data_IF_447463514734
#
_entry.id   IF_447463514734
#
_cell.length_a   1.000
_cell.length_b   1.000
_cell.length_c   1.000
_cell.angle_alpha   90.00
_cell.angle_beta   90.00
_cell.angle_gamma   90.00
#
_symmetry.space_group_name_H-M   'P 1'
#
loop_
_entity.id
_entity.type
_entity.pdbx_description
1 polymer ?
#
# COMPACT_ATOMS: atom_id res chain seq x y z
N UNK A 1 -19.11 -31.86 -24.64
CA UNK A 1 -18.69 -31.12 -23.69
C UNK A 1 -18.55 -29.70 -23.47
N UNK A 2 -18.49 -29.00 -24.48
CA UNK A 2 -18.48 -27.95 -25.16
C UNK A 2 -19.01 -26.55 -25.14
N UNK A 3 -20.81 -26.83 -24.59
CA UNK A 3 -21.85 -25.63 -24.25
C UNK A 3 -21.45 -25.14 -22.41
N UNK A 4 -20.92 -26.15 -21.73
CA UNK A 4 -21.17 -25.51 -20.53
C UNK A 4 -19.87 -25.08 -20.19
N UNK A 5 -18.63 -24.62 -21.12
CA UNK A 5 -17.41 -23.55 -21.40
C UNK A 5 -17.88 -22.79 -21.47
N UNK A 6 -18.97 -22.97 -22.75
CA UNK A 6 -18.79 -21.63 -23.64
C UNK A 6 -20.14 -20.60 -22.77
N UNK A 7 -21.17 -21.27 -21.85
CA UNK A 7 -22.14 -20.83 -21.09
C UNK A 7 -21.27 -20.25 -20.00
N UNK A 8 -20.13 -20.75 -18.96
CA UNK A 8 -18.92 -20.74 -18.22
C UNK A 8 -17.89 -18.96 -18.66
N UNK A 9 -17.57 -18.74 -19.87
CA UNK A 9 -17.21 -17.45 -20.67
C UNK A 9 -18.06 -16.92 -20.86
N UNK A 10 -19.47 -16.59 -20.94
CA UNK A 10 -20.37 -15.82 -21.22
C UNK A 10 -20.53 -15.38 -19.92
N UNK A 11 -20.60 -16.15 -18.59
CA UNK A 11 -21.07 -16.06 -17.29
C UNK A 11 -20.05 -15.05 -16.79
N UNK A 12 -19.06 -15.37 -16.60
CA UNK A 12 -17.52 -14.60 -16.37
C UNK A 12 -17.34 -13.07 -16.97
N UNK A 13 -17.94 -13.17 -18.24
CA UNK A 13 -18.02 -11.54 -19.17
C UNK A 13 -19.41 -11.00 -18.58
N UNK A 14 -20.65 -11.50 -18.04
CA UNK A 14 -21.76 -10.53 -17.80
C UNK A 14 -21.77 -10.11 -16.13
N UNK A 15 -20.78 -10.86 -15.23
CA UNK A 15 -20.81 -10.84 -14.10
C UNK A 15 -19.52 -9.78 -13.60
N UNK A 16 -18.61 -9.78 -14.60
CA UNK A 16 -17.51 -8.98 -14.66
C UNK A 16 -17.75 -7.37 -14.45
N UNK A 17 -17.49 -7.17 -13.12
CA UNK A 17 -17.72 -5.71 -12.95
C UNK A 17 -17.07 -4.82 -13.70
N UNK A 18 -17.73 -3.61 -14.08
CA UNK A 18 -17.69 -2.48 -15.28
C UNK A 18 -16.10 -2.43 -14.94
N UNK A 19 -14.68 -2.51 -13.69
CA UNK A 19 -14.00 -2.04 -13.25
C UNK A 19 -12.73 -2.78 -13.14
N UNK A 20 -13.14 -4.08 -13.77
CA UNK A 20 -11.94 -5.47 -14.46
C UNK A 20 -11.31 -4.56 -15.31
N UNK A 21 -10.16 -3.48 -15.28
CA UNK A 21 -9.82 -2.49 -15.65
C UNK A 21 -8.49 -3.32 -16.52
N UNK A 22 -7.76 -3.88 -17.48
CA UNK A 22 -6.99 -4.43 -17.59
C UNK A 22 -5.43 -3.74 -17.15
N UNK A 23 -4.64 -3.46 -17.21
CA UNK A 23 -3.17 -3.19 -16.67
C UNK A 23 -3.06 -1.71 -18.37
N UNK A 24 -4.09 -0.55 -18.14
CA UNK A 24 -3.84 0.59 -18.65
C UNK A 24 -3.13 1.52 -18.09
N UNK A 25 -1.55 2.00 -17.97
CA UNK A 25 -1.36 2.67 -17.82
C UNK A 25 -1.78 3.95 -16.69
N UNK A 26 -2.43 3.55 -15.23
CA UNK A 26 -2.73 4.36 -14.10
C UNK A 26 -2.46 5.74 -14.00
N UNK A 27 -1.75 6.01 -14.69
CA UNK A 27 -0.42 7.52 -14.57
C UNK A 27 -1.30 8.71 -14.01
N UNK A 28 -2.65 9.25 -14.28
CA UNK A 28 -2.87 9.96 -13.79
C UNK A 28 -3.58 10.76 -12.28
N UNK A 29 -3.54 9.67 -11.72
CA UNK A 29 -3.59 9.48 -10.26
C UNK A 29 -2.95 9.32 -9.12
N UNK A 30 -2.02 8.80 -9.64
CA UNK A 30 -0.50 8.70 -8.75
C UNK A 30 0.26 10.01 -8.81
N UNK A 31 -0.12 10.25 -9.99
CA UNK A 31 0.88 11.60 -9.62
C UNK A 31 0.62 12.71 -9.09
N UNK A 32 -0.91 12.73 -8.85
CA UNK A 32 -1.31 14.09 -7.96
C UNK A 32 -1.16 13.54 -6.46
N UNK A 33 -1.49 12.47 -6.41
CA UNK A 33 0.03 12.15 -4.95
C UNK A 33 0.81 12.28 -4.56
N UNK A 34 1.49 11.89 -5.92
CA UNK A 34 3.46 12.22 -5.68
C UNK A 34 3.30 13.70 -5.37
N UNK A 35 2.62 14.66 -6.24
CA UNK A 35 2.95 15.88 -5.85
C UNK A 35 2.43 16.53 -4.66
N UNK A 36 1.31 15.95 -3.81
CA UNK A 36 0.73 16.35 -2.39
C UNK A 36 2.04 16.28 -1.51
N UNK A 37 2.04 15.38 -2.17
CA UNK A 37 3.47 14.53 -0.76
C UNK A 37 4.58 15.08 -0.69
N UNK A 38 5.01 14.98 -2.02
CA UNK A 38 6.59 15.99 -2.28
C UNK A 38 5.91 17.58 -1.54
N UNK A 39 5.00 18.33 -1.26
CA UNK A 39 4.91 19.46 -0.75
C UNK A 39 4.59 19.37 1.03
N UNK A 40 4.84 18.28 0.94
CA UNK A 40 4.97 17.84 2.78
C UNK A 40 3.67 17.63 3.36
N UNK A 41 2.68 17.21 2.52
CA UNK A 41 1.07 17.11 3.19
C UNK A 41 1.36 15.50 3.94
N UNK A 42 0.57 15.30 5.22
CA UNK A 42 0.54 14.47 5.37
C UNK A 42 -0.20 13.04 4.23
N UNK A 43 0.19 11.78 4.64
CA UNK A 43 -1.53 10.93 4.08
C UNK A 43 -2.33 11.70 4.54
N UNK A 44 -2.77 11.42 5.61
CA UNK A 44 -4.39 11.94 6.13
C UNK A 44 -5.04 13.29 5.43
N UNK A 45 -3.91 14.41 5.16
CA UNK A 45 -4.49 15.36 4.39
C UNK A 45 -4.60 15.41 3.16
N UNK A 46 -3.72 14.88 2.43
CA UNK A 46 -3.98 14.18 1.31
C UNK A 46 -4.81 13.44 0.53
N UNK A 47 -5.30 12.33 1.74
CA UNK A 47 -6.79 11.59 1.99
C UNK A 47 -7.49 12.70 1.51
N UNK A 48 -7.70 13.01 2.46
CA UNK A 48 -9.07 14.51 2.51
C UNK A 48 -9.10 15.19 1.67
N UNK A 49 -7.70 15.86 1.27
CA UNK A 49 -7.43 16.84 0.31
C UNK A 49 -8.19 16.36 -1.46
N UNK A 50 -8.01 15.39 -1.64
CA UNK A 50 -8.30 13.83 -2.82
C UNK A 50 -9.84 13.53 -2.63
N UNK A 51 -10.47 13.59 -1.45
CA UNK A 51 -11.41 12.32 -1.21
C UNK A 51 -11.05 10.99 -1.42
N UNK A 52 -9.87 10.58 -0.59
CA UNK A 52 -9.43 9.61 -1.03
C UNK A 52 -9.20 8.33 0.19
N UNK A 53 -10.02 7.20 0.60
CA UNK A 53 -9.70 6.60 1.61
C UNK A 53 -7.80 6.80 2.00
N UNK A 54 -7.45 6.68 3.28
CA UNK A 54 -5.86 6.81 4.12
C UNK A 54 -5.25 5.37 3.19
N UNK A 55 -5.88 4.30 3.23
CA UNK A 55 -5.62 2.91 2.62
C UNK A 55 -5.22 3.53 0.86
N UNK A 56 -6.06 3.88 0.10
CA UNK A 56 -5.90 4.11 -1.20
C UNK A 56 -4.63 4.94 -1.04
N UNK A 57 -4.30 5.93 -0.46
CA UNK A 57 -3.20 6.75 -0.73
C UNK A 57 -1.86 6.02 -0.48
N UNK A 58 -1.99 5.45 0.58
CA UNK A 58 -1.01 4.23 0.94
C UNK A 58 -0.90 3.21 -0.07
N UNK A 59 -1.51 2.78 -1.17
CA UNK A 59 -1.79 1.87 -1.71
C UNK A 59 -1.28 2.87 -3.58
N UNK A 60 -1.06 4.04 -3.60
CA UNK A 60 -0.21 4.97 -4.21
C UNK A 60 0.82 4.83 -4.07
N UNK A 61 1.37 5.24 -2.65
CA UNK A 61 2.67 5.29 -2.66
C UNK A 61 3.56 3.97 -2.66
N UNK A 62 2.71 3.14 -1.75
CA UNK A 62 3.78 1.90 -2.39
C UNK A 62 3.49 1.49 -3.82
N UNK A 63 3.17 1.47 -4.49
CA UNK A 63 3.51 1.75 -6.15
C UNK A 63 4.06 2.67 -6.65
N UNK A 64 4.39 3.98 -6.30
CA UNK A 64 5.11 4.81 -6.72
C UNK A 64 6.80 4.79 -6.44
N UNK A 65 6.78 3.91 -5.17
CA UNK A 65 7.87 4.03 -4.08
C UNK A 65 8.88 2.33 -5.27
N UNK A 66 7.81 1.42 -5.69
CA UNK A 66 8.53 0.49 -6.01
C UNK A 66 8.05 0.53 -7.72
N UNK A 67 7.96 1.52 -8.15
CA UNK A 67 7.87 2.14 -9.55
C UNK A 67 9.43 3.03 -9.94
N UNK A 68 9.98 3.01 -8.67
CA UNK A 68 11.09 4.33 -8.26
C UNK A 68 11.09 5.69 -8.92
N UNK A 69 9.75 6.19 -8.80
CA UNK A 69 8.97 7.52 -9.12
C UNK A 69 9.05 8.04 -8.02
N UNK A 70 9.53 7.78 -6.46
CA UNK A 70 9.23 7.94 -5.14
C UNK A 70 10.19 7.51 -4.48
N UNK A 71 11.11 8.15 -3.86
CA UNK A 71 12.10 7.56 -3.06
C UNK A 71 11.69 7.55 -1.24
N UNK A 72 11.05 6.74 -0.45
CA UNK A 72 10.80 6.57 0.74
C UNK A 72 11.89 7.29 1.59
N UNK A 73 12.82 6.75 1.50
CA UNK A 73 14.28 7.37 2.35
C UNK A 73 14.39 9.35 2.06
N UNK A 74 14.12 9.47 0.63
CA UNK A 74 13.92 11.36 0.62
C UNK A 74 12.35 11.85 0.67
N UNK A 75 11.93 11.25 -0.12
CA UNK A 75 10.76 12.00 -0.61
C UNK A 75 9.81 11.64 0.62
N UNK A 76 9.68 10.66 1.30
CA UNK A 76 8.45 10.18 2.66
C UNK A 76 9.36 10.46 3.68
N UNK A 77 10.38 10.97 3.82
CA UNK A 77 11.20 11.31 5.15
C UNK A 77 10.32 11.80 6.15
N UNK A 78 9.34 12.75 5.83
CA UNK A 78 8.30 13.18 7.22
C UNK A 78 7.45 12.85 7.41
N UNK A 79 6.92 11.55 6.78
CA UNK A 79 5.65 10.39 6.88
C UNK A 79 6.48 9.33 7.77
N UNK A 80 7.41 9.72 8.06
CA UNK A 80 8.63 8.39 8.69
C UNK A 80 7.89 8.50 10.22
N UNK A 81 7.30 7.55 10.72
CA UNK A 81 6.41 7.16 12.24
C UNK A 81 8.06 7.10 13.18
N UNK A 82 7.98 8.04 14.16
CA UNK A 82 8.80 8.71 15.38
C UNK A 82 9.60 7.61 15.21
N UNK A 83 11.15 8.25 15.84
CA UNK A 83 12.34 6.90 15.74
C UNK A 83 11.83 5.93 16.66
N UNK A 84 11.36 5.91 17.78
CA UNK A 84 11.06 4.76 18.35
C UNK A 84 9.72 4.17 18.13
N UNK A 85 8.65 4.44 17.64
CA UNK A 85 8.38 3.39 17.10
C UNK A 85 8.37 2.68 16.05
N UNK A 86 8.93 3.66 15.19
CA UNK A 86 9.36 2.66 13.90
C UNK A 86 10.41 1.51 14.12
N UNK A 87 11.53 2.14 15.33
CA UNK A 87 11.98 0.73 15.76
C UNK A 87 11.49 -0.82 15.66
N UNK A 88 10.26 -0.35 16.78
CA UNK A 88 9.81 -1.46 17.33
C UNK A 88 8.80 -2.24 16.00
N UNK A 89 8.15 -1.28 15.16
CA UNK A 89 7.32 -1.94 14.23
C UNK A 89 8.69 -2.41 12.96
N UNK A 90 9.75 -1.87 12.69
CA UNK A 90 10.97 -2.48 11.86
C UNK A 90 11.00 -3.90 12.40
N UNK A 91 11.83 -4.03 14.01
CA UNK A 91 11.47 -5.11 14.39
C UNK A 91 11.08 -6.29 14.51
N UNK A 92 9.70 -5.89 14.33
CA UNK A 92 8.50 -7.24 14.45
C UNK A 92 7.84 -7.49 12.94
N UNK A 93 8.50 -6.42 12.47
CA UNK A 93 8.29 -6.89 10.88
C UNK A 93 9.18 -8.11 9.95
N UNK A 94 10.63 -7.51 10.92
CA UNK A 94 11.56 -8.26 10.19
C UNK A 94 11.48 -9.55 11.40
N UNK A 95 11.11 -10.09 12.35
CA UNK A 95 10.77 -11.15 12.89
C UNK A 95 9.56 -11.78 12.74
N UNK A 96 8.59 -11.57 11.69
CA UNK A 96 7.50 -11.86 11.14
C UNK A 96 7.76 -12.61 9.87
N UNK A 97 9.09 -11.61 9.16
CA UNK A 97 9.30 -12.00 7.81
C UNK A 97 10.58 -13.30 7.97
N UNK A 98 11.37 -13.37 9.21
CA UNK A 98 12.20 -14.25 8.86
C UNK A 98 11.26 -15.62 9.65
N UNK A 99 9.85 -15.56 10.12
CA UNK A 99 9.34 -17.22 10.25
C UNK A 99 8.41 -17.13 9.33
N UNK A 100 7.81 -16.59 8.48
CA UNK A 100 6.99 -16.46 7.66
C UNK A 100 7.09 -16.41 6.04
N UNK A 101 8.37 -15.91 6.10
CA UNK A 101 8.90 -15.37 4.26
C UNK A 101 8.94 -14.31 4.11
N UNK A 102 7.23 -13.51 4.46
CA UNK A 102 6.87 -12.34 3.92
C UNK A 102 6.39 -11.09 5.34
N UNK A 103 7.23 -10.23 5.33
CA UNK A 103 6.52 -9.09 6.16
C UNK A 103 4.59 -9.00 6.25
N UNK A 104 5.02 -9.79 6.89
CA UNK A 104 2.77 -9.63 7.35
C UNK A 104 2.02 -8.85 8.00
N UNK A 105 1.49 -7.77 7.48
CA UNK A 105 0.51 -7.02 8.43
C UNK A 105 -0.03 -7.48 9.77
N UNK A 106 -0.81 -9.00 9.55
CA UNK A 106 -1.36 -9.25 10.25
C UNK A 106 -0.86 -9.95 11.88
N UNK A 107 0.00 -10.20 11.63
CA UNK A 107 0.52 -11.19 12.97
C UNK A 107 1.32 -9.88 13.57
N UNK A 108 2.41 -8.91 12.57
CA UNK A 108 3.10 -7.72 13.30
C UNK A 108 1.87 -6.78 14.07
N UNK A 109 0.58 -6.99 13.57
CA UNK A 109 -0.07 -5.77 14.73
C UNK A 109 -0.52 -6.87 15.96
N UNK A 110 -0.59 -7.88 15.48
CA UNK A 110 -1.25 -8.78 16.90
C UNK A 110 -0.24 -8.60 17.83
N UNK A 111 1.46 -8.79 17.19
CA UNK A 111 2.92 -8.70 18.13
C UNK A 111 2.67 -7.53 18.87
N UNK A 112 2.51 -6.52 17.93
CA UNK A 112 2.99 -5.06 18.68
C UNK A 112 1.41 -4.22 19.54
N UNK A 113 0.11 -4.63 19.34
CA UNK A 113 -0.97 -4.43 19.78
C UNK A 113 -1.92 -3.32 19.36
N UNK A 114 -3.00 -3.04 19.89
CA UNK A 114 -3.87 -2.48 18.83
C UNK A 114 -3.70 -0.74 18.93
N UNK A 115 -2.14 -0.46 19.87
CA UNK A 115 -1.98 0.84 19.33
C UNK A 115 -1.16 1.76 18.26
N UNK A 116 -1.05 0.11 17.90
CA UNK A 116 -0.82 0.91 15.96
C UNK A 116 -1.27 0.05 14.97
N UNK A 117 -1.47 1.18 14.39
CA UNK A 117 -2.77 0.63 12.95
C UNK A 117 -1.67 -0.03 12.19
N UNK A 118 -3.27 -0.78 11.19
CA UNK A 118 -2.64 -1.05 9.97
C UNK A 118 -1.93 -0.11 9.36
N UNK A 119 -1.74 1.25 8.80
CA UNK A 119 -1.98 2.30 8.05
C UNK A 119 -0.41 2.48 8.44
N UNK A 120 0.30 2.72 9.63
CA UNK A 120 1.07 2.66 10.21
C UNK A 120 2.36 1.74 9.88
N UNK A 121 1.45 0.58 9.72
CA UNK A 121 2.88 -1.07 9.84
C UNK A 121 2.56 -0.47 8.53
N UNK A 122 1.87 -0.48 7.31
CA UNK A 122 2.06 0.08 6.14
C UNK A 122 3.15 0.98 5.29
N UNK A 123 3.29 2.17 6.64
CA UNK A 123 4.10 3.36 5.97
C UNK A 123 4.83 3.02 6.41
N UNK A 124 5.11 2.41 7.47
CA UNK A 124 6.98 1.83 7.73
C UNK A 124 7.53 0.43 7.24
N UNK A 125 6.49 -0.13 6.94
CA UNK A 125 7.27 -1.25 5.34
C UNK A 125 7.94 -0.38 4.22
N UNK A 126 7.20 0.37 3.84
CA UNK A 126 7.84 1.05 2.80
C UNK A 126 9.83 2.11 3.25
N UNK A 127 9.97 2.10 4.14
CA UNK A 127 11.27 2.51 4.86
C UNK A 127 12.07 0.93 4.88
N UNK A 128 11.52 -0.19 5.18
CA UNK A 128 11.84 -1.48 5.20
C UNK A 128 12.56 -2.02 4.38
N UNK A 129 13.83 -2.46 4.40
CA UNK A 129 13.68 -2.95 2.75
C UNK A 129 14.09 -4.04 2.68
N UNK A 130 13.33 -4.72 1.55
CA UNK A 130 12.74 -6.38 0.93
C UNK A 130 13.90 -6.60 1.17
N UNK A 131 14.02 -7.86 1.72
CA UNK A 131 15.17 -8.89 1.38
C UNK A 131 15.06 -10.01 0.10
#
# INVERSE_FOLDING_TARGET
QDEKIKMQEVFLATIAPPNANPKKEKVPTQVETKKLITQGLSVSDVAMKRKLTIGTVLSHLETLVKEGALNAAKDLHHLKPTPLRFAKIKKILQRVADREGEMKLAPARSILGESYTFEELRLARLFVPRK
#
